data_IF_627545559211
#
_entry.id   IF_627545559211
#
_cell.length_a   1.000
_cell.length_b   1.000
_cell.length_c   1.000
_cell.angle_alpha   90.00
_cell.angle_beta   90.00
_cell.angle_gamma   90.00
#
_symmetry.space_group_name_H-M   'P 1'
#
loop_
_entity.id
_entity.type
_entity.pdbx_description
1 polymer ?
#
# COMPACT_ATOMS: atom_id res chain seq x y z
N UNK A 1 -1.73 15.30 17.20
CA UNK A 1 -1.07 14.25 17.58
C UNK A 1 0.60 15.07 16.81
N UNK A 2 1.55 14.56 17.92
CA UNK A 2 2.99 15.21 17.84
C UNK A 2 3.11 14.70 16.13
N UNK A 3 3.77 16.09 15.46
CA UNK A 3 4.63 15.80 14.11
C UNK A 3 5.61 14.69 14.09
N UNK A 4 6.22 14.20 15.40
CA UNK A 4 7.51 13.27 15.20
C UNK A 4 6.58 12.10 15.58
N UNK A 5 5.36 11.59 15.83
CA UNK A 5 4.75 10.40 15.74
C UNK A 5 4.12 10.34 14.29
N UNK A 6 3.25 11.44 13.98
CA UNK A 6 3.54 11.44 12.17
C UNK A 6 4.12 10.83 11.30
N UNK A 7 5.30 11.75 11.38
CA UNK A 7 6.69 11.15 10.90
C UNK A 7 6.90 10.08 10.50
N UNK A 8 7.22 8.97 11.92
CA UNK A 8 7.02 7.92 12.68
C UNK A 8 6.26 6.99 11.79
N UNK A 9 4.92 7.39 11.58
CA UNK A 9 3.52 6.52 11.01
C UNK A 9 4.28 6.67 9.72
N UNK A 10 4.22 7.52 8.97
CA UNK A 10 4.60 8.03 7.41
C UNK A 10 5.90 7.67 7.03
N UNK A 11 6.39 7.22 7.43
CA UNK A 11 7.87 6.20 7.34
C UNK A 11 7.88 4.89 7.78
N UNK A 12 7.02 4.31 8.48
CA UNK A 12 6.84 3.34 8.60
C UNK A 12 5.52 2.56 7.56
N UNK A 13 4.82 3.09 6.90
CA UNK A 13 3.93 3.08 5.79
C UNK A 13 4.52 3.04 4.96
N UNK A 14 5.63 3.94 4.76
CA UNK A 14 6.85 4.04 3.37
C UNK A 14 7.90 2.73 3.35
N UNK A 15 8.23 2.57 4.38
CA UNK A 15 8.47 0.65 4.87
C UNK A 15 8.09 -0.14 4.25
N UNK A 16 6.70 -0.18 4.60
CA UNK A 16 6.19 -1.65 4.43
C UNK A 16 5.53 -1.56 2.69
N UNK A 17 5.50 -0.14 2.52
CA UNK A 17 5.12 0.32 0.96
C UNK A 17 6.64 -0.37 -0.24
N UNK A 18 7.67 -0.39 0.30
CA UNK A 18 8.69 -0.38 -0.14
C UNK A 18 9.20 -2.25 0.07
N UNK A 19 8.39 -2.78 0.87
CA UNK A 19 8.59 -4.39 0.79
C UNK A 19 7.68 -5.29 -0.35
N UNK A 20 6.72 -4.21 -0.05
CA UNK A 20 5.31 -5.03 -0.72
C UNK A 20 6.41 -4.59 -2.61
N UNK A 21 6.20 -3.39 -2.94
CA UNK A 21 7.04 -3.47 -4.04
C UNK A 21 7.97 -3.72 -4.14
N UNK A 22 8.92 -4.49 -3.83
CA UNK A 22 10.10 -5.72 -4.04
C UNK A 22 9.32 -7.02 -4.15
N UNK A 23 8.25 -7.43 -3.64
CA UNK A 23 7.80 -8.27 -4.11
C UNK A 23 7.13 -8.64 -5.56
N UNK A 24 6.36 -7.24 -5.07
CA UNK A 24 5.84 -6.86 -6.86
C UNK A 24 6.82 -6.97 -7.94
N UNK A 25 7.46 -6.68 -7.94
CA UNK A 25 8.59 -6.32 -8.88
C UNK A 25 9.04 -8.00 -8.92
N UNK A 26 9.28 -8.70 -7.72
CA UNK A 26 9.89 -9.94 -8.26
C UNK A 26 8.51 -11.06 -8.76
N UNK A 27 7.89 -10.74 -8.09
CA UNK A 27 6.22 -10.90 -9.20
C UNK A 27 6.40 -11.00 -10.65
N UNK A 28 6.61 -9.51 -11.13
CA UNK A 28 6.94 -9.25 -12.51
C UNK A 28 7.44 -9.72 -13.20
N UNK A 29 8.98 -10.83 -12.47
CA UNK A 29 9.67 -11.33 -13.34
C UNK A 29 9.46 -12.79 -12.92
N UNK A 30 7.88 -13.10 -12.81
CA UNK A 30 7.41 -14.30 -12.71
C UNK A 30 8.55 -15.76 -11.72
N UNK A 31 9.28 -14.46 -10.54
CA UNK A 31 9.42 -15.74 -9.51
C UNK A 31 8.18 -16.28 -8.84
N UNK A 32 8.85 -17.83 -8.10
CA UNK A 32 7.40 -18.44 -7.42
C UNK A 32 6.78 -17.99 -6.20
N UNK A 33 6.65 -16.96 -6.02
CA UNK A 33 6.28 -15.80 -4.78
C UNK A 33 4.52 -15.58 -4.86
N UNK A 34 4.35 -16.17 -6.34
CA UNK A 34 2.68 -15.54 -6.10
C UNK A 34 1.52 -16.45 -5.42
N UNK A 35 2.15 -17.17 -5.06
CA UNK A 35 1.82 -17.58 -3.96
C UNK A 35 1.33 -17.08 -2.53
N UNK A 36 1.54 -16.00 -2.26
CA UNK A 36 1.96 -15.34 -1.27
C UNK A 36 0.55 -13.92 -1.22
N UNK A 37 0.07 -13.84 -3.32
CA UNK A 37 -0.36 -12.83 -3.61
C UNK A 37 -1.81 -13.23 -4.32
N UNK A 38 -2.77 -12.47 -4.23
CA UNK A 38 -4.08 -12.71 -5.14
C UNK A 38 -4.78 -14.21 -4.57
N UNK A 39 -4.76 -14.68 -3.15
CA UNK A 39 -5.44 -15.56 -3.02
C UNK A 39 -4.75 -16.68 -3.17
N UNK A 40 -2.96 -16.99 -3.61
CA UNK A 40 -2.47 -18.35 -3.86
C UNK A 40 -2.77 -19.06 -4.85
N UNK A 41 -3.27 -18.09 -5.82
CA UNK A 41 -4.05 -19.05 -6.48
C UNK A 41 -2.80 -19.62 -8.01
N UNK A 42 -1.84 -18.95 -7.83
CA UNK A 42 -1.02 -19.39 -9.00
C UNK A 42 0.57 -19.31 -8.09
N UNK A 43 1.46 -19.99 -8.32
CA UNK A 43 2.78 -20.22 -7.75
C UNK A 43 3.13 -18.53 -8.27
N UNK A 44 3.45 -18.76 -9.68
CA UNK A 44 3.81 -18.38 -10.96
C UNK A 44 2.60 -17.99 -11.61
N UNK A 45 3.02 -16.32 -11.71
CA UNK A 45 2.06 -15.53 -12.10
C UNK A 45 1.45 -15.65 -13.65
N UNK A 46 0.25 -15.61 -14.43
CA UNK A 46 0.13 -15.43 -15.66
C UNK A 46 0.72 -14.14 -16.19
N UNK A 47 0.77 -13.93 -17.09
CA UNK A 47 1.53 -12.77 -17.77
C UNK A 47 0.05 -10.92 -17.28
N UNK A 48 -1.07 -11.41 -17.56
CA UNK A 48 -2.00 -10.64 -16.83
C UNK A 48 -1.75 -10.09 -15.78
N UNK A 49 -1.47 -10.89 -15.25
CA UNK A 49 -1.18 -10.77 -13.29
C UNK A 49 0.21 -10.28 -13.46
N UNK A 50 1.26 -10.53 -13.83
CA UNK A 50 2.40 -9.78 -13.83
C UNK A 50 2.49 -8.47 -14.06
N UNK A 51 1.09 -7.89 -15.20
CA UNK A 51 1.13 -6.51 -15.16
C UNK A 51 0.22 -5.60 -14.42
N UNK A 52 -0.68 -6.17 -13.67
CA UNK A 52 -1.10 -5.86 -12.52
C UNK A 52 -0.05 -5.79 -11.23
N UNK A 53 0.32 -6.83 -11.22
CA UNK A 53 1.41 -6.60 -10.47
C UNK A 53 2.67 -5.25 -10.23
N UNK A 54 2.92 -5.11 -11.86
CA UNK A 54 3.68 -4.13 -12.03
C UNK A 54 2.73 -2.33 -11.33
N UNK A 55 2.07 -2.42 -11.79
CA UNK A 55 0.75 -1.57 -11.83
C UNK A 55 0.43 -1.34 -10.30
N UNK A 56 0.69 -2.35 -9.70
CA UNK A 56 0.24 -2.35 -8.23
C UNK A 56 1.70 -1.84 -7.23
N UNK A 57 2.62 -2.11 -8.52
CA UNK A 57 4.45 -1.56 -7.73
C UNK A 57 4.26 0.17 -7.83
N UNK A 58 3.63 0.49 -8.92
CA UNK A 58 3.62 2.14 -9.28
C UNK A 58 3.18 2.95 -8.22
N UNK A 59 1.67 2.11 -8.12
CA UNK A 59 0.67 3.16 -6.94
C UNK A 59 1.43 3.18 -5.91
N UNK A 60 2.19 1.98 -5.08
CA UNK A 60 2.37 1.83 -3.50
C UNK A 60 3.37 2.61 -3.82
N UNK A 61 4.63 2.52 -4.99
CA UNK A 61 5.64 3.85 -4.98
C UNK A 61 4.93 5.29 -4.76
N UNK A 62 4.41 5.28 -5.61
CA UNK A 62 3.60 6.37 -5.43
C UNK A 62 3.33 7.25 -3.71
N UNK A 63 2.04 6.38 -3.46
CA UNK A 63 1.61 6.31 -2.08
C UNK A 63 2.95 6.39 -1.18
N UNK A 64 3.64 5.34 -1.07
CA UNK A 64 4.81 5.84 -0.25
C UNK A 64 5.25 6.94 -0.30
N UNK A 65 5.59 7.40 -1.75
CA UNK A 65 6.12 8.99 -1.49
C UNK A 65 5.82 9.91 -0.74
N UNK A 66 4.24 9.67 -1.42
CA UNK A 66 3.38 10.99 -0.99
C UNK A 66 3.38 11.38 0.42
N UNK A 67 3.25 9.66 1.23
CA UNK A 67 3.19 9.80 2.65
C UNK A 67 4.71 10.56 3.34
N UNK A 68 5.57 10.39 2.54
CA UNK A 68 6.84 10.97 2.86
C UNK A 68 6.92 12.75 2.71
N UNK A 69 5.93 12.64 2.25
CA UNK A 69 5.94 14.16 1.38
C UNK A 69 5.55 14.82 2.23
N UNK A 70 3.98 14.72 2.92
CA UNK A 70 2.94 14.95 3.90
C UNK A 70 4.00 15.41 5.07
N UNK A 71 5.06 14.77 5.53
CA UNK A 71 5.69 15.36 6.74
C UNK A 71 6.98 15.59 6.42
N UNK A 72 6.99 16.08 5.16
CA UNK A 72 8.42 17.08 5.10
C UNK A 72 9.52 16.66 5.13
N UNK A 73 9.38 15.00 4.79
CA UNK A 73 10.86 14.03 4.97
C UNK A 73 11.23 14.11 4.10
N UNK A 74 11.11 13.80 2.43
CA UNK A 74 10.83 14.03 0.73
C UNK A 74 10.44 15.37 0.60
N UNK A 75 11.21 16.22 -0.93
CA UNK A 75 10.96 16.99 -1.20
C UNK A 75 9.45 16.62 -2.21
N UNK A 76 8.56 17.94 -2.48
CA UNK A 76 7.90 18.10 -3.15
C UNK A 76 7.90 17.57 -4.52
N UNK A 77 7.16 16.65 -4.99
CA UNK A 77 6.87 15.98 -6.28
C UNK A 77 5.32 16.79 -6.53
N UNK A 78 4.68 16.84 -5.51
CA UNK A 78 3.01 17.16 -5.95
C UNK A 78 2.35 18.54 -5.42
N UNK A 79 1.85 18.95 -5.62
CA UNK A 79 1.17 20.00 -4.84
C UNK A 79 0.62 19.00 -3.64
N UNK A 80 0.94 19.89 -2.47
CA UNK A 80 -0.07 19.31 -1.23
C UNK A 80 -1.75 18.82 -1.29
N UNK A 81 -2.35 19.85 -1.79
CA UNK A 81 -3.28 19.79 -1.61
C UNK A 81 -3.83 18.38 -2.83
N UNK A 82 -2.65 18.27 -3.73
CA UNK A 82 -3.13 17.36 -4.76
C UNK A 82 -2.90 15.50 -3.97
N UNK A 83 -1.82 15.87 -2.99
CA UNK A 83 -1.12 14.47 -3.00
C UNK A 83 -1.75 14.04 -1.93
N UNK A 84 -2.48 15.11 -0.78
CA UNK A 84 -3.49 15.08 -0.08
C UNK A 84 -5.04 14.74 -0.69
N UNK A 85 -5.11 14.85 -1.78
CA UNK A 85 -6.31 13.95 -2.09
C UNK A 85 -6.17 12.80 -2.90
N UNK A 86 -5.17 12.12 -3.36
CA UNK A 86 -4.58 10.91 -3.64
C UNK A 86 -4.47 10.32 -2.59
N UNK A 87 -3.76 10.54 -1.29
CA UNK A 87 -4.14 10.02 -0.04
C UNK A 87 -5.41 9.17 0.63
N UNK A 88 -5.92 10.56 0.70
CA UNK A 88 -7.75 10.17 0.76
C UNK A 88 -8.07 8.94 -0.14
N UNK A 89 -8.15 9.33 -1.09
CA UNK A 89 -8.19 8.05 -2.30
C UNK A 89 -7.94 6.85 -2.15
N UNK A 90 -6.88 7.11 -1.67
CA UNK A 90 -6.06 5.79 -1.56
C UNK A 90 -6.47 4.86 -0.40
N UNK A 91 -6.70 6.06 1.11
CA UNK A 91 -7.16 5.37 2.42
C UNK A 91 -8.56 5.28 2.05
N UNK A 92 -9.66 5.24 1.25
CA UNK A 92 -11.04 5.29 0.74
C UNK A 92 -11.04 3.35 0.09
N UNK A 93 -9.91 3.36 -0.40
CA UNK A 93 -10.12 2.28 -1.21
C UNK A 93 -8.91 0.78 -0.68
N UNK A 94 -8.17 1.65 -0.03
CA UNK A 94 -7.90 0.43 2.00
C UNK A 94 -9.20 -0.01 2.40
N UNK A 95 -9.32 1.27 2.65
CA UNK A 95 -10.80 0.75 3.65
C UNK A 95 -12.11 -0.41 3.11
N UNK A 96 -12.23 -0.15 1.80
CA UNK A 96 -12.82 -1.17 0.96
C UNK A 96 -12.38 -2.03 0.80
N UNK A 97 -11.08 -2.77 0.62
CA UNK A 97 -10.07 -3.47 0.34
C UNK A 97 -9.91 -4.17 2.01
N UNK A 98 -10.19 -3.67 2.94
CA UNK A 98 -9.98 -4.71 4.61
C UNK A 98 -10.99 -5.03 4.29
N UNK A 99 -12.34 -4.12 4.35
CA UNK A 99 -14.07 -4.96 4.38
C UNK A 99 -13.77 -6.31 3.50
N UNK A 100 -13.52 -6.44 2.07
CA UNK A 100 -13.08 -7.29 0.94
C UNK A 100 -12.92 -8.46 1.41
N UNK A 101 -11.50 -8.31 2.64
CA UNK A 101 -10.46 -9.69 2.41
C UNK A 101 -11.15 -9.70 3.56
N UNK A 102 -11.46 -9.03 4.84
CA UNK A 102 -12.52 -9.62 6.28
C UNK A 102 -13.28 -10.67 5.46
N UNK A 103 -14.26 -10.49 4.44
CA UNK A 103 -15.62 -10.63 3.38
C UNK A 103 -14.91 -12.53 2.75
N UNK A 104 -13.48 -12.53 2.64
CA UNK A 104 -12.97 -13.57 1.63
C UNK A 104 -13.11 -14.85 2.08
N UNK A 105 -13.53 -15.82 1.71
CA UNK A 105 -13.79 -16.89 1.83
C UNK A 105 -12.62 -17.73 2.09
N UNK A 106 -10.99 -17.01 1.43
CA UNK A 106 -9.46 -17.52 1.54
C UNK A 106 -9.53 -17.44 3.14
N UNK A 107 -8.81 -18.39 3.76
CA UNK A 107 -8.15 -18.00 5.02
C UNK A 107 -6.65 -17.32 5.07
N UNK A 108 -5.66 -17.58 3.88
CA UNK A 108 -4.69 -17.04 3.73
C UNK A 108 -4.98 -15.55 3.09
N UNK A 109 -5.85 -14.91 2.38
CA UNK A 109 -6.34 -13.91 2.41
C UNK A 109 -6.53 -13.22 3.73
N UNK A 110 -7.62 -13.34 4.18
CA UNK A 110 -7.92 -13.23 5.92
C UNK A 110 -7.18 -13.17 6.86
N UNK A 111 -5.87 -13.99 6.81
CA UNK A 111 -4.76 -13.70 7.60
C UNK A 111 -3.93 -12.94 7.51
N UNK A 112 -3.21 -12.75 6.68
CA UNK A 112 -2.20 -12.17 5.50
C UNK A 112 -2.26 -10.59 5.60
N UNK A 113 -3.72 -10.91 4.26
CA UNK A 113 -3.96 -9.45 3.46
C UNK A 113 -4.88 -8.14 4.53
N UNK A 114 -5.64 -8.98 5.35
CA UNK A 114 -6.52 -8.14 6.46
C UNK A 114 -5.62 -7.43 7.14
N UNK A 115 -4.68 -7.72 8.29
CA UNK A 115 -3.83 -7.03 8.71
C UNK A 115 -2.74 -5.92 7.94
N UNK A 116 -2.52 -7.16 6.81
CA UNK A 116 -1.42 -5.65 6.04
C UNK A 116 -2.35 -4.38 5.68
N UNK A 117 -3.59 -5.11 4.84
CA UNK A 117 -4.22 -3.69 4.49
C UNK A 117 -4.75 -3.04 5.68
N UNK A 118 -4.94 -3.41 6.72
CA UNK A 118 -5.50 -2.48 8.35
C UNK A 118 -4.37 -1.81 8.42
N UNK A 119 -3.24 -1.98 8.59
CA UNK A 119 -2.43 -1.16 9.12
C UNK A 119 -1.63 -0.08 7.68
N UNK A 120 -1.57 -0.43 6.80
CA UNK A 120 -1.56 0.65 5.38
C UNK A 120 -2.71 1.34 5.71
N UNK A 121 -4.01 1.07 5.67
CA UNK A 121 -5.16 1.83 6.06
C UNK A 121 -5.02 3.30 7.36
N UNK A 122 -4.55 2.32 8.56
CA UNK A 122 -4.48 3.46 9.88
C UNK A 122 -3.71 4.56 9.27
N UNK A 123 -2.25 3.90 8.73
CA UNK A 123 -1.08 4.27 8.79
C UNK A 123 -1.51 6.27 7.47
N UNK A 124 -2.49 5.58 6.68
CA UNK A 124 -2.79 6.25 5.76
C UNK A 124 -3.92 7.26 5.94
N UNK A 125 -4.76 6.83 6.56
CA UNK A 125 -5.86 7.67 7.65
C UNK A 125 -5.51 8.44 8.73
N UNK A 126 -4.14 8.10 9.31
CA UNK A 126 -3.52 9.12 10.67
C UNK A 126 -2.60 9.97 10.12
N UNK A 127 -2.03 9.92 8.32
CA UNK A 127 -1.43 10.80 7.87
C UNK A 127 -2.00 11.83 7.17
N UNK A 128 -3.32 11.40 6.37
CA UNK A 128 -4.37 12.10 6.08
C UNK A 128 -4.90 13.15 6.75
N UNK A 129 -5.45 12.52 7.67
CA UNK A 129 -6.35 13.51 9.10
C UNK A 129 -5.07 14.81 9.50
N UNK A 130 -4.18 13.96 10.08
CA UNK A 130 -3.01 14.98 10.26
C UNK A 130 -2.48 16.32 9.47
N UNK A 131 -2.89 16.17 8.03
CA UNK A 131 -2.09 17.18 7.24
C UNK A 131 -3.89 17.80 6.62
N UNK A 132 -5.04 17.56 7.09
CA UNK A 132 -6.20 18.16 6.72
C UNK A 132 -6.23 19.20 7.84
#
# INVERSE_FOLDING_TARGET
MNEEVISLFAGMGAVICFVIILLQILLVFGKPYGALTMGGKYRILPLPLRVASGISAIILGTVGYLLLQQTEILPKLLPFELSRIILWAFTIFLGVNVLANIASKSRWERIIMTPLALILFVVCLAVSIYTS
#
